data_IF_670333075701
#
_entry.id   IF_670333075701
#
_cell.length_a   1.000
_cell.length_b   1.000
_cell.length_c   1.000
_cell.angle_alpha   90.00
_cell.angle_beta   90.00
_cell.angle_gamma   90.00
#
_symmetry.space_group_name_H-M   'P 1'
#
loop_
_entity.id
_entity.type
_entity.pdbx_description
1 polymer ?
#
# COMPACT_ATOMS: atom_id res chain seq x y z
N UNK A 1 12.39 36.40 -29.47
CA UNK A 1 12.21 37.60 -29.04
C UNK A 1 12.06 37.74 -27.67
N UNK A 2 13.51 37.90 -26.79
CA UNK A 2 12.81 38.33 -25.21
C UNK A 2 12.65 39.85 -25.27
N UNK A 3 11.23 40.27 -25.01
CA UNK A 3 10.67 41.18 -24.65
C UNK A 3 11.08 41.73 -23.14
N UNK A 4 12.27 42.70 -22.74
CA UNK A 4 12.77 42.88 -21.77
C UNK A 4 11.59 43.99 -20.60
N UNK A 5 10.54 43.57 -20.67
CA UNK A 5 9.71 44.12 -19.65
C UNK A 5 9.85 43.45 -18.60
N UNK A 6 9.64 43.99 -17.31
CA UNK A 6 9.46 43.90 -16.00
C UNK A 6 8.26 42.93 -15.71
N UNK A 7 8.15 41.41 -15.29
CA UNK A 7 7.18 40.48 -15.04
C UNK A 7 6.33 41.01 -13.48
N UNK A 8 5.24 41.70 -13.30
CA UNK A 8 4.92 41.50 -11.71
C UNK A 8 3.75 40.26 -11.48
N UNK A 9 3.98 39.86 -10.26
CA UNK A 9 3.04 38.62 -9.90
C UNK A 9 2.62 38.95 -8.47
N UNK A 10 1.36 38.74 -8.68
CA UNK A 10 0.37 39.04 -7.33
C UNK A 10 0.05 37.64 -6.77
N UNK A 11 0.51 37.41 -5.78
CA UNK A 11 0.18 35.81 -5.28
C UNK A 11 -1.36 36.33 -4.29
N UNK A 12 -2.42 35.67 -3.58
CA UNK A 12 -3.19 35.86 -2.53
C UNK A 12 -3.43 35.01 -2.58
N UNK A 13 -3.33 34.44 -0.99
CA UNK A 13 -3.25 32.76 -0.20
C UNK A 13 -4.12 33.29 0.89
N UNK A 14 -5.37 32.73 0.83
CA UNK A 14 -6.43 32.47 2.54
C UNK A 14 -6.43 31.19 2.56
N UNK A 15 -5.29 31.65 4.08
CA UNK A 15 -5.59 30.19 4.25
C UNK A 15 -6.46 29.93 5.89
N UNK A 16 -6.43 29.09 6.17
CA UNK A 16 -6.90 28.62 8.00
C UNK A 16 -6.30 27.25 8.48
N UNK A 17 -5.85 27.50 9.54
CA UNK A 17 -5.42 26.02 9.99
C UNK A 17 -6.41 25.78 10.67
N UNK A 18 -6.55 24.21 11.03
CA UNK A 18 -7.55 24.07 11.82
C UNK A 18 -7.01 22.95 13.14
N UNK A 19 -6.86 22.88 13.80
CA UNK A 19 -5.89 22.75 14.81
C UNK A 19 -6.51 22.64 16.00
N UNK A 20 -7.92 22.35 16.36
CA UNK A 20 -8.81 22.35 17.38
C UNK A 20 -8.85 20.53 17.60
N UNK A 21 -9.05 20.14 16.48
CA UNK A 21 -8.91 18.54 16.84
C UNK A 21 -7.59 18.10 15.68
N UNK A 22 -6.93 16.80 16.26
CA UNK A 22 -6.08 17.08 15.38
C UNK A 22 -6.07 15.49 15.49
N UNK A 23 -7.16 14.82 15.42
CA UNK A 23 -7.36 13.23 15.78
C UNK A 23 -7.74 12.69 14.58
N UNK A 24 -6.65 11.38 13.96
CA UNK A 24 -7.25 10.75 12.72
C UNK A 24 -7.17 9.55 13.44
N UNK A 25 -7.96 8.37 12.47
CA UNK A 25 -7.91 7.15 12.82
C UNK A 25 -7.78 5.94 11.57
N UNK A 26 -7.14 5.48 11.87
CA UNK A 26 -6.94 3.77 10.86
C UNK A 26 -7.87 3.03 11.48
N UNK A 27 -8.10 2.36 10.10
CA UNK A 27 -9.24 1.66 10.34
C UNK A 27 -8.69 0.17 10.10
N UNK A 28 -8.49 -0.89 11.11
CA UNK A 28 -7.97 -2.31 11.14
C UNK A 28 -8.97 -3.46 11.16
N UNK A 29 -8.88 -3.93 10.20
CA UNK A 29 -9.88 -5.58 10.34
C UNK A 29 -8.14 -6.94 10.07
N UNK A 30 -9.07 -8.03 10.51
CA UNK A 30 -8.43 -9.10 10.57
C UNK A 30 -9.28 -10.31 10.13
N UNK A 31 -8.61 -11.23 9.29
CA UNK A 31 -9.10 -12.67 8.89
C UNK A 31 -8.31 -13.41 9.84
N UNK A 32 -8.90 -13.79 10.87
CA UNK A 32 -7.71 -14.92 12.22
C UNK A 32 -7.03 -16.17 11.39
N UNK A 33 -5.93 -16.50 11.52
CA UNK A 33 -5.08 -17.45 11.64
C UNK A 33 -5.46 -18.74 11.87
N UNK A 34 -5.40 -19.98 11.42
CA UNK A 34 -5.93 -21.14 11.92
C UNK A 34 -4.61 -22.39 12.78
N UNK A 35 -3.37 -21.68 12.51
CA UNK A 35 -2.30 -22.65 12.86
C UNK A 35 -1.69 -22.19 14.06
N UNK A 36 -2.29 -23.14 14.86
CA UNK A 36 -1.58 -22.36 16.64
C UNK A 36 -0.36 -22.15 16.43
N UNK A 37 0.92 -22.80 15.74
CA UNK A 37 2.24 -22.06 15.82
C UNK A 37 2.35 -20.74 15.00
N UNK A 38 1.22 -20.38 14.05
CA UNK A 38 1.52 -19.59 13.42
C UNK A 38 0.42 -18.51 13.37
N UNK A 39 -0.60 -18.59 13.91
CA UNK A 39 -1.40 -17.40 14.09
C UNK A 39 -1.43 -16.51 14.43
N UNK A 40 -0.32 -16.08 15.21
CA UNK A 40 -0.10 -15.27 15.87
C UNK A 40 0.92 -14.43 15.24
N UNK A 41 1.89 -15.07 14.36
CA UNK A 41 2.04 -13.75 12.98
C UNK A 41 1.14 -13.25 12.16
N UNK A 42 1.23 -11.97 11.15
CA UNK A 42 0.35 -11.31 10.60
C UNK A 42 1.51 -11.40 9.27
N UNK A 43 0.59 -11.34 8.17
CA UNK A 43 0.54 -10.65 6.51
C UNK A 43 -0.37 -9.57 6.49
N UNK A 44 -0.05 -8.17 6.07
CA UNK A 44 -0.41 -7.35 5.99
C UNK A 44 -0.56 -6.74 4.85
N UNK A 45 -2.24 -6.36 4.67
CA UNK A 45 -1.95 -5.07 2.91
C UNK A 45 -2.46 -3.69 4.21
N UNK A 46 -1.90 -2.57 3.34
CA UNK A 46 -2.33 -1.30 3.52
C UNK A 46 -2.84 -0.72 2.34
N UNK A 47 -3.77 0.37 2.31
CA UNK A 47 -4.06 1.22 1.89
C UNK A 47 -4.79 2.76 2.30
N UNK A 48 -5.19 3.72 2.02
CA UNK A 48 -4.85 5.07 2.66
C UNK A 48 -6.28 5.30 2.13
N UNK A 49 -6.87 5.72 3.51
CA UNK A 49 -8.63 6.69 3.51
C UNK A 49 -8.87 7.90 3.08
N UNK A 50 -7.12 8.89 3.45
CA UNK A 50 -7.62 10.03 3.56
C UNK A 50 -7.50 10.84 1.99
N UNK A 51 -7.66 11.69 1.56
CA UNK A 51 -7.37 11.92 0.10
C UNK A 51 -7.53 13.61 0.30
N UNK A 52 -6.92 14.29 -0.71
CA UNK A 52 -6.86 15.58 -1.03
C UNK A 52 -8.41 16.10 -1.35
N UNK A 53 -8.38 17.27 -0.30
CA UNK A 53 -10.01 17.66 -0.59
C UNK A 53 -10.54 18.64 -1.73
N UNK A 54 -10.00 18.59 -2.68
CA UNK A 54 -10.39 19.45 -4.33
C UNK A 54 -11.06 18.18 -4.64
N UNK A 55 -11.26 17.59 -4.54
CA UNK A 55 -11.89 16.36 -5.05
C UNK A 55 -12.42 15.03 -4.31
N UNK A 56 -12.64 14.06 -4.93
CA UNK A 56 -13.52 12.54 -4.33
C UNK A 56 -12.34 11.58 -4.17
N UNK A 57 -11.25 11.74 -4.20
CA UNK A 57 -9.91 11.50 -3.91
C UNK A 57 -10.15 9.35 -4.75
N UNK A 58 -10.68 9.81 -5.63
CA UNK A 58 -11.41 7.94 -6.45
C UNK A 58 -10.34 7.34 -6.43
N UNK A 59 -9.28 7.80 -7.39
CA UNK A 59 -7.71 7.24 -8.00
C UNK A 59 -6.82 7.07 -6.69
N UNK A 60 -7.03 7.88 -5.66
CA UNK A 60 -6.29 8.43 -4.51
C UNK A 60 -6.80 8.45 -3.40
N UNK A 61 -6.77 7.63 -2.44
CA UNK A 61 -6.79 6.40 -2.38
C UNK A 61 -8.09 5.55 -2.50
N UNK A 62 -9.18 6.23 -3.05
CA UNK A 62 -10.51 5.07 -2.48
C UNK A 62 -10.49 3.91 -3.62
N UNK A 63 -9.89 3.88 -4.69
CA UNK A 63 -9.61 2.48 -5.16
C UNK A 63 -8.71 1.19 -5.01
N UNK A 64 -7.75 2.29 -4.00
CA UNK A 64 -6.79 0.99 -3.70
C UNK A 64 -7.16 0.85 -2.05
N UNK A 65 -8.15 1.32 -1.41
CA UNK A 65 -8.95 1.30 0.07
C UNK A 65 -10.06 0.57 -0.76
N UNK A 66 -11.17 -0.08 -1.43
CA UNK A 66 -11.40 -0.75 -2.07
C UNK A 66 -11.07 -1.58 -2.04
N UNK A 67 -10.23 -2.59 -3.01
CA UNK A 67 -9.66 -3.40 -3.29
C UNK A 67 -9.17 -4.12 -1.96
N UNK A 68 -8.38 -2.93 -1.13
CA UNK A 68 -7.70 -3.81 0.19
C UNK A 68 -8.95 -4.60 1.00
N UNK A 69 -10.20 -3.68 0.94
CA UNK A 69 -11.55 -4.61 1.63
C UNK A 69 -11.98 -5.62 0.72
N UNK A 70 -11.80 -5.65 -0.50
CA UNK A 70 -12.37 -6.50 -1.39
C UNK A 70 -12.11 -7.71 -1.19
N UNK A 71 -10.39 -7.70 -1.39
CA UNK A 71 -9.25 -8.94 -1.15
C UNK A 71 -9.58 -9.26 0.24
N UNK A 72 -9.71 -9.02 1.05
CA UNK A 72 -10.24 -9.44 2.89
C UNK A 72 -11.55 -10.14 2.13
N UNK A 73 -12.98 -9.52 1.88
CA UNK A 73 -13.94 -9.93 1.65
C UNK A 73 -13.74 -11.26 0.70
N UNK A 74 -13.24 -11.52 -0.19
CA UNK A 74 -13.17 -12.39 -1.39
C UNK A 74 -12.45 -13.97 -0.71
N UNK A 75 -11.49 -13.50 0.53
CA UNK A 75 -10.97 -14.75 1.04
C UNK A 75 -11.92 -15.58 2.39
N UNK A 76 -12.85 -14.21 3.04
CA UNK A 76 -13.14 -14.43 3.82
C UNK A 76 -14.65 -15.42 3.13
N UNK A 77 -15.12 -15.03 1.81
CA UNK A 77 -16.70 -15.65 1.40
C UNK A 77 -16.39 -16.82 0.36
N UNK A 78 -14.95 -16.73 0.60
CA UNK A 78 -14.66 -18.56 -0.01
C UNK A 78 -14.04 -18.92 1.28
N UNK A 79 -14.29 -18.81 2.85
CA UNK A 79 -13.94 -19.17 3.76
C UNK A 79 -11.92 -19.93 3.96
N UNK A 80 -11.48 -19.10 3.23
CA UNK A 80 -10.01 -19.42 3.42
C UNK A 80 -9.55 -19.88 5.21
N UNK A 81 -8.68 -20.50 5.27
CA UNK A 81 -8.20 -21.03 6.68
C UNK A 81 -6.78 -20.61 6.67
N UNK A 82 -6.47 -19.04 6.23
CA UNK A 82 -4.80 -19.21 6.25
C UNK A 82 -4.30 -19.37 7.73
N UNK A 83 -3.28 -20.01 7.44
CA UNK A 83 -1.93 -20.26 8.42
C UNK A 83 -2.05 -19.16 9.82
N UNK A 84 -1.19 -17.83 9.25
CA UNK A 84 -0.99 -16.55 9.87
C UNK A 84 -2.45 -16.12 9.47
N UNK A 85 -2.60 -14.78 10.68
CA UNK A 85 -3.53 -14.00 10.10
C UNK A 85 -3.18 -13.06 9.54
N UNK A 86 -4.12 -12.65 8.56
CA UNK A 86 -4.41 -11.47 7.34
C UNK A 86 -4.77 -10.64 8.21
N UNK A 87 -4.11 -9.04 8.24
CA UNK A 87 -4.70 -8.06 8.63
C UNK A 87 -4.64 -7.02 7.22
N UNK A 88 -5.93 -5.91 7.54
CA UNK A 88 -5.77 -4.91 5.92
C UNK A 88 -5.91 -3.63 7.35
N UNK A 89 -5.33 -2.90 6.82
CA UNK A 89 -5.35 -1.47 7.40
C UNK A 89 -5.67 -0.70 5.98
N UNK A 90 -6.43 0.20 6.51
CA UNK A 90 -7.17 1.77 5.71
C UNK A 90 -6.04 3.08 6.89
N UNK A 91 -4.65 3.21 6.22
CA UNK A 91 -4.36 4.14 6.64
C UNK A 91 -4.97 5.74 6.91
N UNK A 92 -5.06 6.45 7.28
CA UNK A 92 -5.18 8.28 7.59
C UNK A 92 -3.90 8.98 7.37
N UNK A 93 -4.02 10.43 6.87
CA UNK A 93 -2.79 10.84 7.04
C UNK A 93 -1.95 10.39 6.51
N UNK A 94 -1.69 9.84 5.00
CA UNK A 94 -0.83 9.63 4.17
C UNK A 94 -0.39 10.54 3.39
N UNK A 95 -1.21 11.59 2.86
CA UNK A 95 -1.07 12.77 2.53
C UNK A 95 -0.30 13.77 2.97
N UNK A 96 -0.12 13.82 4.45
CA UNK A 96 0.28 14.45 5.39
C UNK A 96 1.11 14.34 5.41
N UNK A 97 2.08 12.73 5.25
CA UNK A 97 3.26 12.27 5.24
C UNK A 97 3.29 11.04 5.66
N UNK A 98 2.65 10.27 5.69
CA UNK A 98 2.49 8.88 5.91
C UNK A 98 1.87 8.79 7.60
N UNK A 99 1.49 9.93 7.76
CA UNK A 99 0.85 9.79 9.25
C UNK A 99 0.68 8.74 10.22
N UNK A 100 -0.47 8.15 9.33
CA UNK A 100 -1.42 7.17 9.83
C UNK A 100 -0.22 5.70 10.55
N UNK A 101 0.31 4.90 8.65
CA UNK A 101 1.37 4.06 8.83
C UNK A 101 2.16 4.39 9.76
N UNK A 102 2.88 5.77 10.43
CA UNK A 102 4.18 5.68 10.60
C UNK A 102 3.76 6.09 12.39
N UNK A 103 2.46 6.39 12.79
CA UNK A 103 2.29 6.04 13.94
C UNK A 103 1.97 4.73 14.88
N UNK A 104 1.39 3.75 13.72
CA UNK A 104 1.02 2.29 14.00
C UNK A 104 2.37 2.09 14.17
N UNK A 105 3.37 1.65 13.17
CA UNK A 105 4.86 1.41 13.34
C UNK A 105 5.41 1.72 14.81
N UNK A 106 5.51 2.87 14.36
CA UNK A 106 5.97 3.33 15.91
C UNK A 106 5.39 3.24 17.30
N UNK A 107 4.18 2.83 17.24
CA UNK A 107 3.40 2.70 18.84
C UNK A 107 3.57 0.74 18.80
N UNK A 108 3.90 0.16 18.00
CA UNK A 108 3.50 -1.30 18.01
C UNK A 108 4.80 -1.88 17.35
N UNK A 109 5.60 -1.18 16.90
CA UNK A 109 6.74 -1.95 15.99
C UNK A 109 8.46 -1.37 16.14
N UNK A 110 8.01 -0.45 16.91
CA UNK A 110 9.56 0.49 17.11
C UNK A 110 10.11 0.05 18.32
N UNK A 111 11.40 0.03 18.90
CA UNK A 111 11.66 -0.05 19.89
C UNK A 111 12.30 -1.76 20.36
N UNK A 112 12.92 -1.62 21.03
CA UNK A 112 13.63 -3.07 21.77
C UNK A 112 12.31 -4.03 22.57
N UNK A 113 12.09 -3.56 23.32
CA UNK A 113 10.85 -3.91 23.71
C UNK A 113 9.37 -4.22 22.60
N UNK A 114 9.34 -4.01 21.60
CA UNK A 114 8.64 -4.34 20.57
C UNK A 114 9.50 -5.10 19.24
N UNK A 115 10.53 -6.08 19.80
CA UNK A 115 10.99 -6.78 18.79
C UNK A 115 10.47 -7.85 18.46
N UNK A 116 9.76 -8.87 19.61
CA UNK A 116 9.13 -9.78 19.14
C UNK A 116 7.62 -9.49 18.44
N UNK A 117 6.63 -8.51 18.75
CA UNK A 117 5.76 -8.16 17.54
C UNK A 117 6.31 -7.57 16.15
N UNK A 118 7.26 -7.08 16.18
CA UNK A 118 7.50 -6.68 14.80
C UNK A 118 8.43 -8.16 14.28
N UNK A 119 8.93 -9.03 14.81
CA UNK A 119 9.28 -10.31 14.30
C UNK A 119 8.05 -11.17 14.31
N UNK A 120 6.60 -11.13 14.58
CA UNK A 120 5.64 -11.64 14.48
C UNK A 120 5.02 -11.00 12.93
N UNK A 121 5.25 -10.00 12.68
CA UNK A 121 5.20 -9.36 10.96
C UNK A 121 5.92 -10.32 9.53
N UNK A 122 5.23 -10.73 9.26
CA UNK A 122 5.71 -11.79 8.28
C UNK A 122 5.73 -10.78 6.83
N UNK A 123 5.26 -10.27 6.43
CA UNK A 123 5.14 -9.39 5.39
C UNK A 123 4.23 -7.93 5.39
N UNK A 124 4.49 -6.89 4.85
CA UNK A 124 3.52 -5.87 4.68
C UNK A 124 3.36 -5.51 3.05
N UNK A 125 2.10 -5.56 2.34
CA UNK A 125 2.19 -4.86 1.10
C UNK A 125 1.11 -4.15 1.11
N UNK A 126 1.09 -3.29 0.24
CA UNK A 126 0.78 -1.88 -0.48
C UNK A 126 0.09 -1.41 -1.71
N UNK A 127 -0.93 -1.15 -1.85
CA UNK A 127 -1.55 -0.51 -3.48
C UNK A 127 -2.08 0.84 -3.03
N UNK A 128 -0.75 1.68 -3.72
CA UNK A 128 -0.61 3.11 -3.77
C UNK A 128 1.05 2.88 -4.54
N UNK A 129 1.33 4.04 -5.37
CA UNK A 129 0.27 4.52 -6.43
C UNK A 129 -0.08 4.34 -7.98
N UNK A 130 -1.36 4.81 -8.21
CA UNK A 130 -1.73 4.38 -9.99
C UNK A 130 -2.93 3.58 -9.72
N UNK A 131 -3.59 3.73 -10.41
CA UNK A 131 -4.87 3.20 -11.20
C UNK A 131 -5.49 1.61 -11.70
N UNK A 132 -4.57 1.53 -12.34
CA UNK A 132 -4.95 0.70 -13.61
C UNK A 132 -4.52 -0.82 -12.74
N UNK A 133 -4.57 -2.05 -13.61
CA UNK A 133 -4.14 -3.68 -13.17
C UNK A 133 -2.95 -3.24 -12.49
N UNK A 134 -2.42 -4.32 -11.63
CA UNK A 134 -1.27 -4.78 -10.58
C UNK A 134 -0.41 -5.81 -12.02
N UNK A 135 0.55 -4.77 -12.05
CA UNK A 135 1.75 -5.67 -13.66
C UNK A 135 2.48 -5.93 -12.46
N UNK A 136 3.11 -5.88 -10.80
CA UNK A 136 3.92 -6.51 -10.33
C UNK A 136 4.26 -5.78 -8.81
N UNK A 137 5.20 -5.70 -8.40
CA UNK A 137 5.77 -5.64 -7.23
C UNK A 137 7.33 -4.95 -7.43
N UNK A 138 6.98 -3.56 -6.79
CA UNK A 138 8.60 -3.22 -6.11
C UNK A 138 9.05 -4.01 -5.35
N UNK A 139 10.08 -4.34 -5.48
CA UNK A 139 10.78 -5.50 -4.84
C UNK A 139 11.50 -4.68 -3.98
N UNK A 140 12.18 -3.53 -3.70
CA UNK A 140 12.79 -2.86 -2.81
C UNK A 140 14.38 -3.24 -2.20
N UNK A 141 14.46 -3.51 -3.86
CA UNK A 141 16.11 -4.34 -3.90
C UNK A 141 16.29 -5.63 -3.27
N UNK A 142 15.18 -6.63 -2.99
CA UNK A 142 15.00 -7.99 -1.98
C UNK A 142 15.30 -8.99 -2.99
N UNK A 143 16.17 -9.30 -3.74
CA UNK A 143 16.58 -10.12 -4.27
C UNK A 143 16.02 -11.37 -3.60
N UNK A 144 16.27 -11.98 -2.59
CA UNK A 144 15.86 -13.35 -2.14
C UNK A 144 14.12 -13.55 -2.19
N UNK A 145 13.34 -12.53 -2.17
CA UNK A 145 11.77 -12.52 -2.17
C UNK A 145 11.43 -12.28 -3.25
N UNK A 146 12.32 -12.18 -4.65
CA UNK A 146 11.71 -11.92 -6.05
C UNK A 146 11.23 -12.78 -6.68
N UNK A 147 12.04 -14.28 -6.87
CA UNK A 147 11.81 -15.72 -6.83
C UNK A 147 9.96 -16.10 -6.32
N UNK A 148 9.83 -15.88 -5.02
CA UNK A 148 8.85 -16.12 -4.62
C UNK A 148 7.22 -15.22 -5.19
N UNK A 149 7.96 -14.31 -5.46
CA UNK A 149 6.56 -13.23 -6.33
C UNK A 149 6.67 -13.29 -7.79
N UNK A 150 7.72 -13.80 -8.10
CA UNK A 150 7.76 -14.21 -9.21
C UNK A 150 6.89 -15.71 -9.72
N UNK A 151 7.05 -16.45 -9.02
CA UNK A 151 6.30 -17.98 -9.27
C UNK A 151 4.50 -17.44 -8.29
N UNK A 152 4.52 -16.36 -7.41
CA UNK A 152 3.10 -16.41 -7.32
C UNK A 152 2.43 -15.32 -8.01
N UNK A 153 2.81 -14.58 -9.28
CA UNK A 153 2.69 -13.75 -10.19
C UNK A 153 2.45 -14.23 -11.63
N UNK A 154 2.68 -15.18 -11.77
CA UNK A 154 2.69 -16.16 -12.81
C UNK A 154 1.32 -16.52 -13.49
N UNK A 155 0.77 -17.02 -12.47
CA UNK A 155 -0.69 -17.18 -12.79
C UNK A 155 -1.75 -16.20 -13.20
N UNK A 156 -1.03 -15.08 -13.16
CA UNK A 156 -1.90 -13.59 -13.28
C UNK A 156 -1.47 -13.51 -14.52
N UNK A 157 -1.04 -13.28 -15.35
CA UNK A 157 -0.41 -13.22 -16.88
C UNK A 157 -0.84 -12.88 -17.70
N UNK A 158 -1.76 -13.55 -17.93
CA UNK A 158 -2.76 -13.58 -18.82
C UNK A 158 -4.15 -12.45 -18.37
N UNK A 159 -3.85 -12.01 -17.16
CA UNK A 159 -4.70 -11.01 -16.77
C UNK A 159 -4.29 -9.74 -15.99
N UNK A 160 -2.76 -9.46 -17.46
CA UNK A 160 -1.97 -8.52 -17.88
C UNK A 160 -1.15 -8.42 -16.43
N UNK A 161 -0.32 -9.09 -15.43
CA UNK A 161 0.14 -8.80 -15.01
C UNK A 161 1.58 -9.66 -15.51
N UNK A 162 3.01 -8.52 -15.19
CA UNK A 162 3.57 -8.81 -16.38
C UNK A 162 5.28 -9.33 -15.33
N UNK A 163 5.44 -8.54 -14.56
CA UNK A 163 6.79 -8.48 -13.91
C UNK A 163 6.98 -8.03 -12.49
N UNK A 164 8.01 -8.35 -11.51
CA UNK A 164 8.23 -8.00 -10.73
C UNK A 164 10.20 -7.24 -10.77
N UNK A 165 9.94 -6.04 -10.29
CA UNK A 165 11.03 -5.53 -10.70
C UNK A 165 11.71 -5.04 -9.18
N UNK A 166 13.49 -5.23 -9.60
CA UNK A 166 14.32 -5.34 -8.02
C UNK A 166 14.16 -3.94 -7.47
N UNK A 167 14.30 -2.70 -8.47
CA UNK A 167 13.87 -1.26 -8.05
C UNK A 167 13.32 -1.23 -6.68
N UNK A 168 12.91 0.22 -5.78
CA UNK A 168 12.34 0.32 -4.72
C UNK A 168 11.59 1.36 -5.46
N UNK A 169 10.54 2.26 -4.97
CA UNK A 169 9.82 3.34 -5.16
C UNK A 169 9.59 3.96 -3.61
N UNK A 170 9.64 5.11 -4.57
CA UNK A 170 9.85 6.30 -3.13
C UNK A 170 9.06 6.70 -2.19
N UNK A 171 7.56 6.29 -2.34
CA UNK A 171 7.11 6.20 -1.66
C UNK A 171 5.67 5.30 -1.51
N UNK A 172 5.05 4.66 -0.73
CA UNK A 172 3.90 5.14 0.63
C UNK A 172 4.66 4.68 1.65
N UNK A 173 3.47 4.13 2.13
CA UNK A 173 3.11 3.01 3.80
C UNK A 173 4.44 2.15 3.89
N UNK A 174 4.49 1.57 2.98
CA UNK A 174 5.26 0.73 2.65
C UNK A 174 6.52 0.82 3.90
N UNK A 175 6.79 1.74 3.02
CA UNK A 175 8.57 2.44 3.37
C UNK A 175 8.47 2.58 5.44
N UNK A 176 6.81 2.59 6.10
CA UNK A 176 7.05 2.89 6.93
C UNK A 176 7.39 1.49 7.95
N UNK A 177 6.59 0.55 7.16
CA UNK A 177 7.58 -0.68 8.04
C UNK A 177 8.70 -1.42 7.26
N UNK A 178 9.41 -1.22 6.33
CA UNK A 178 10.57 -1.36 5.82
C UNK A 178 11.60 -0.46 7.06
N UNK A 179 11.41 0.80 7.27
CA UNK A 179 12.42 1.50 8.58
C UNK A 179 12.60 0.76 9.72
N UNK A 180 11.69 0.19 10.21
CA UNK A 180 11.81 -0.85 11.18
C UNK A 180 12.24 -2.37 10.92
N UNK A 181 12.56 -2.63 9.53
CA UNK A 181 12.91 -3.87 9.50
C UNK A 181 11.61 -5.32 9.22
N UNK A 182 10.38 -4.47 8.68
CA UNK A 182 9.72 -5.70 8.57
C UNK A 182 9.97 -5.54 6.62
N UNK A 183 10.02 -6.40 6.21
CA UNK A 183 9.58 -6.85 4.39
C UNK A 183 7.90 -6.18 4.21
N UNK A 184 8.27 -5.26 3.26
CA UNK A 184 7.22 -3.97 2.56
C UNK A 184 7.98 -4.23 1.45
N UNK A 185 6.57 -4.00 0.75
CA UNK A 185 6.52 -4.11 -0.91
C UNK A 185 5.04 -3.11 -1.60
N UNK A 186 5.40 -2.76 -2.39
CA UNK A 186 4.23 -1.80 -3.10
C UNK A 186 4.20 -2.72 -4.40
N UNK A 187 2.73 -2.24 -5.33
CA UNK A 187 2.13 -2.81 -6.14
C UNK A 187 3.06 -1.49 -7.27
N UNK A 188 2.92 -2.92 -8.62
CA UNK A 188 3.39 -1.54 -9.55
C UNK A 188 1.86 -1.66 -10.43
N UNK A 189 1.07 -0.33 -10.44
CA UNK A 189 0.27 -0.21 -11.32
C UNK A 189 0.46 0.37 -12.36
N UNK A 190 -0.75 0.35 -13.75
CA UNK A 190 -0.81 1.75 -14.84
C UNK A 190 -1.48 2.51 -14.20
N UNK A 191 -0.34 4.43 -14.87
CA UNK A 191 -0.73 5.47 -14.26
C UNK A 191 -1.14 6.66 -15.32
N UNK A 192 -2.55 5.69 -16.16
CA UNK A 192 -2.79 6.24 -17.18
C UNK A 192 -3.74 7.24 -17.00
N UNK A 193 -4.65 7.61 -15.83
CA UNK A 193 -5.47 8.08 -15.29
C UNK A 193 -4.94 8.60 -13.38
N UNK A 194 -3.59 8.79 -13.94
CA UNK A 194 -2.86 9.02 -12.11
C UNK A 194 -1.56 9.97 -12.61
N UNK A 195 -1.58 10.82 -13.47
CA UNK A 195 -0.72 12.23 -14.07
C UNK A 195 -0.90 13.02 -13.16
N UNK A 196 -0.11 14.35 -13.29
CA UNK A 196 -0.27 15.58 -13.38
C UNK A 196 -1.50 16.42 -13.32
N UNK A 197 -1.99 16.27 -14.12
CA UNK A 197 -3.55 16.63 -14.58
C UNK A 197 -4.85 15.98 -13.81
N UNK A 198 -4.61 14.65 -13.22
CA UNK A 198 -5.51 14.12 -12.30
C UNK A 198 -5.35 13.75 -11.03
N UNK A 199 -3.99 13.16 -10.53
CA UNK A 199 -3.58 13.33 -9.11
C UNK A 199 -3.51 14.27 -8.05
N UNK A 200 -3.93 14.49 -6.82
CA UNK A 200 -3.91 15.46 -6.41
C UNK A 200 -4.73 16.87 -7.06
N UNK A 201 -5.41 16.71 -8.09
CA UNK A 201 -6.34 18.03 -8.95
C UNK A 201 -8.12 17.97 -8.33
N UNK A 202 -8.47 19.11 -8.47
CA UNK A 202 -10.27 18.38 -8.76
C UNK A 202 -11.03 17.54 -9.56
N UNK A 203 -9.73 17.05 -10.29
CA UNK A 203 -10.48 16.20 -11.12
C UNK A 203 -10.27 14.85 -10.66
N UNK A 204 -9.75 14.39 -9.82
CA UNK A 204 -9.76 13.02 -8.81
C UNK A 204 -11.26 12.55 -8.65
N UNK A 205 -11.71 11.65 -9.54
CA UNK A 205 -13.43 11.43 -9.33
C UNK A 205 -13.63 10.47 -9.77
N UNK A 206 -14.63 9.39 -9.33
CA UNK A 206 -14.99 7.85 -10.09
C UNK A 206 -15.34 7.38 -11.09
N UNK A 207 -15.70 8.72 -12.25
CA UNK A 207 -15.00 8.47 -13.73
C UNK A 207 -13.86 7.79 -14.02
N UNK A 208 -12.37 8.11 -13.33
CA UNK A 208 -11.42 7.73 -13.61
C UNK A 208 -10.95 6.03 -13.52
N UNK A 209 -12.21 5.69 -12.80
CA UNK A 209 -11.93 4.30 -11.94
C UNK A 209 -12.33 3.12 -12.45
N UNK A 210 -11.31 2.34 -12.72
CA UNK A 210 -12.44 1.30 -14.26
C UNK A 210 -12.37 0.10 -13.47
N UNK A 211 -13.70 -0.87 -13.55
CA UNK A 211 -14.08 -2.01 -12.46
C UNK A 211 -13.39 -2.77 -12.93
N UNK A 212 -12.98 -3.33 -14.23
CA UNK A 212 -12.66 -4.26 -14.48
C UNK A 212 -11.02 -4.82 -13.50
N UNK A 213 -10.14 -3.12 -13.17
CA UNK A 213 -8.74 -3.04 -12.78
C UNK A 213 -9.10 -3.45 -11.73
N UNK A 214 -10.12 -2.96 -10.99
CA UNK A 214 -10.24 -3.24 -9.31
C UNK A 214 -10.56 -4.86 -8.87
N UNK A 215 -11.19 -5.70 -9.90
CA UNK A 215 -11.08 -6.51 -9.71
C UNK A 215 -9.94 -7.35 -10.07
N UNK A 216 -9.05 -7.41 -10.63
CA UNK A 216 -7.75 -7.88 -10.85
C UNK A 216 -7.03 -7.39 -9.62
N UNK A 217 -6.90 -6.59 -9.45
CA UNK A 217 -5.93 -5.69 -8.02
C UNK A 217 -6.19 -6.67 -6.54
N UNK A 218 -7.71 -6.69 -6.80
CA UNK A 218 -8.15 -7.57 -6.08
C UNK A 218 -8.12 -9.21 -5.57
N UNK A 219 -8.22 -9.94 -6.68
CA UNK A 219 -7.96 -10.96 -7.40
C UNK A 219 -6.36 -11.79 -7.02
N UNK A 220 -5.36 -10.31 -7.64
CA UNK A 220 -3.87 -10.87 -7.36
C UNK A 220 -3.48 -10.31 -5.83
N UNK A 221 -4.05 -9.55 -4.94
CA UNK A 221 -3.86 -8.83 -3.85
C UNK A 221 -4.43 -10.29 -2.95
N UNK A 222 -5.85 -10.45 -2.82
CA UNK A 222 -6.34 -11.98 -2.05
C UNK A 222 -5.29 -13.03 -2.14
N UNK A 223 -4.90 -13.31 -3.21
CA UNK A 223 -4.31 -14.25 -3.60
C UNK A 223 -2.68 -14.44 -3.07
N UNK A 224 -1.88 -12.91 -3.36
CA UNK A 224 -0.55 -12.79 -2.34
C UNK A 224 -1.11 -12.79 -1.19
N UNK A 225 -1.93 -12.26 -0.33
CA UNK A 225 -1.99 -12.65 0.79
C UNK A 225 -2.29 -13.75 1.29
N UNK A 226 -2.79 -14.52 0.43
CA UNK A 226 -3.29 -16.06 0.70
C UNK A 226 -1.98 -17.04 1.10
N UNK A 227 -1.25 -16.54 -0.04
CA UNK A 227 -0.02 -17.73 -0.22
C UNK A 227 0.81 -17.27 0.56
N UNK A 228 1.37 -15.70 0.89
CA UNK A 228 1.98 -15.22 1.87
C UNK A 228 1.51 -16.22 3.30
N UNK A 229 0.07 -15.89 3.65
CA UNK A 229 -0.52 -16.49 5.13
C UNK A 229 -0.12 -17.83 5.22
N UNK A 230 -0.23 -18.64 3.74
CA UNK A 230 0.02 -20.25 3.79
C UNK A 230 1.56 -21.15 3.89
N UNK A 231 2.36 -19.80 3.66
CA UNK A 231 4.22 -20.45 3.81
C UNK A 231 4.74 -21.23 4.72
N UNK A 232 5.57 -21.82 4.96
CA UNK A 232 5.89 -22.23 6.18
C UNK A 232 6.88 -21.17 7.01
N UNK A 233 8.01 -20.56 5.79
CA UNK A 233 8.73 -19.80 6.11
C UNK A 233 8.23 -18.14 6.25
N UNK A 234 8.79 -17.56 6.98
CA UNK A 234 7.96 -15.91 6.72
C UNK A 234 9.36 -15.38 5.49
N UNK A 235 9.00 -14.06 4.69
CA UNK A 235 9.58 -13.46 3.30
C UNK A 235 10.37 -13.31 3.93
N UNK A 236 11.55 -13.18 3.25
CA UNK A 236 13.00 -12.66 3.84
C UNK A 236 13.09 -11.21 3.62
N UNK A 237 13.82 -10.06 4.52
CA UNK A 237 13.87 -8.96 4.60
C UNK A 237 15.53 -8.70 4.18
N UNK A 238 15.47 -7.99 3.24
CA UNK A 238 16.98 -7.68 2.56
C UNK A 238 16.73 -6.08 2.80
N UNK A 239 17.73 -5.44 3.72
CA UNK A 239 18.20 -3.82 4.23
C UNK A 239 18.42 -2.95 3.04
N UNK A 240 17.67 -2.39 2.37
CA UNK A 240 17.30 -1.41 1.52
C UNK A 240 19.10 -0.79 1.53
N UNK A 241 19.61 -0.32 0.72
CA UNK A 241 21.05 0.05 0.58
C UNK A 241 21.14 1.48 0.89
N UNK A 242 21.83 1.97 2.23
CA UNK A 242 21.89 3.01 2.16
C UNK A 242 21.82 3.72 1.19
N UNK A 243 20.83 4.69 0.90
CA UNK A 243 20.58 5.96 -0.21
C UNK A 243 21.63 6.76 0.62
N UNK A 244 22.44 7.03 -0.09
CA UNK A 244 23.78 8.86 0.55
C UNK A 244 23.00 9.66 -0.05
#
# INVERSE_FOLDING_TARGET
MELHVPVKLRVNLQTKFHGEDKNSYNVIAELPGTDPALKDETVMLGAHLDSWHSATGATDNADGAAVAMEALRILAAIRARPKRTIRVALWSGEEEGLLGSRRYVEKYLTGEEKKAEREKMSVYFNIDPGTGPIYGFYMENNEAAKPIFDAWLEPFRDLGARRNVLPGIGNTDHLSFIRVGVPGFNVIQEYADYDVRTHHTNVDTFERVREADLQQNALVLASFLYHAAMRKSKIPFSKPAATN
#
